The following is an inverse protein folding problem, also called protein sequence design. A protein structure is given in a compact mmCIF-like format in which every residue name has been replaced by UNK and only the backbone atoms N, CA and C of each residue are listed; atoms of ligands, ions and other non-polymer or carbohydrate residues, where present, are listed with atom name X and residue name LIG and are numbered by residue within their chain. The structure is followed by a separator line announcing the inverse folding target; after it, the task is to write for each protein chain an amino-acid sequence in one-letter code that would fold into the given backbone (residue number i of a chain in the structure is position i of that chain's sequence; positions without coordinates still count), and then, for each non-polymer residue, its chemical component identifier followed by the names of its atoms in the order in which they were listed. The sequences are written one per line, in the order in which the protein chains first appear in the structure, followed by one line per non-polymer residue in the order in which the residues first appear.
data_IF_546042740450
#
_entry.id   IF_546042740450
#
_cell.length_a   1.000
_cell.length_b   1.000
_cell.length_c   1.000
_cell.angle_alpha   90.00
_cell.angle_beta   90.00
_cell.angle_gamma   90.00
#
_symmetry.space_group_name_H-M   'P 1'
#
loop_
_entity.id
_entity.type
_entity.pdbx_description
1 polymer ?
#
# COMPACT_ATOMS: atom_id res chain seq x y z
N UNK A 1 -16.92 -7.34 -24.39
CA UNK A 1 -17.58 -6.73 -23.06
C UNK A 1 -17.96 -5.13 -23.07
N UNK A 2 -17.41 -4.09 -24.20
CA UNK A 2 -17.72 -3.14 -24.10
C UNK A 2 -19.28 -2.70 -24.53
N UNK A 3 -19.92 -3.53 -25.55
CA UNK A 3 -21.56 -3.34 -25.42
C UNK A 3 -22.15 -3.18 -24.54
N UNK A 4 -21.90 -3.96 -23.36
CA UNK A 4 -22.77 -4.03 -22.16
C UNK A 4 -22.64 -2.66 -21.12
N UNK A 5 -20.65 -2.21 -21.18
CA UNK A 5 -20.96 -0.93 -20.28
C UNK A 5 -21.51 0.28 -21.17
N UNK A 6 -21.32 0.10 -22.64
CA UNK A 6 -22.23 0.89 -23.30
C UNK A 6 -23.42 1.43 -22.96
N UNK A 7 -23.92 0.39 -22.91
CA UNK A 7 -25.59 0.05 -22.87
C UNK A 7 -25.92 1.04 -21.33
N UNK A 8 -24.74 0.36 -20.47
CA UNK A 8 -25.13 0.79 -18.90
C UNK A 8 -24.92 2.10 -18.80
N UNK A 9 -24.04 2.15 -19.47
CA UNK A 9 -23.03 4.49 -19.33
C UNK A 9 -24.47 5.09 -20.14
N UNK A 10 -24.96 4.81 -20.95
CA UNK A 10 -26.15 5.37 -21.64
C UNK A 10 -27.04 5.86 -20.80
N UNK A 11 -27.36 4.54 -19.80
CA UNK A 11 -28.71 4.51 -18.99
C UNK A 11 -28.37 5.45 -17.81
N UNK A 12 -27.06 5.32 -16.89
CA UNK A 12 -26.77 5.88 -16.20
C UNK A 12 -26.38 7.42 -15.94
N UNK A 13 -26.53 8.15 -17.12
CA UNK A 13 -26.28 9.75 -17.16
C UNK A 13 -24.74 10.39 -17.13
N UNK A 14 -23.67 9.32 -17.03
CA UNK A 14 -22.75 9.61 -16.76
C UNK A 14 -21.94 9.11 -18.72
N UNK A 15 -22.45 9.39 -19.40
CA UNK A 15 -22.40 9.19 -20.87
C UNK A 15 -20.78 10.36 -21.01
N UNK A 16 -20.66 10.93 -20.63
CA UNK A 16 -19.04 11.92 -20.94
C UNK A 16 -18.27 11.89 -19.98
N UNK A 17 -18.63 10.36 -18.75
CA UNK A 17 -17.39 10.72 -17.27
C UNK A 17 -16.86 8.83 -17.57
N UNK A 18 -17.57 8.15 -18.37
CA UNK A 18 -17.02 6.69 -18.45
C UNK A 18 -16.83 6.16 -20.54
N UNK A 19 -15.47 6.48 -20.72
CA UNK A 19 -14.69 5.79 -21.78
C UNK A 19 -14.24 4.58 -21.42
N UNK A 20 -14.51 3.73 -22.33
CA UNK A 20 -13.89 1.96 -23.00
C UNK A 20 -13.64 1.88 -24.11
N UNK A 21 -12.54 1.32 -24.22
CA UNK A 21 -11.47 0.98 -25.10
C UNK A 21 -11.38 -0.08 -25.16
N UNK A 22 -11.44 -0.74 -26.15
CA UNK A 22 -11.03 -2.33 -26.59
C UNK A 22 -10.03 -2.27 -27.21
N UNK A 23 -8.82 -2.57 -27.39
CA UNK A 23 -7.43 -2.55 -28.43
C UNK A 23 -7.26 -3.63 -28.79
N UNK A 24 -7.21 -4.27 -30.26
CA UNK A 24 -7.39 -5.73 -30.82
C UNK A 24 -6.20 -6.11 -30.93
N UNK A 25 -5.88 -7.37 -30.46
CA UNK A 25 -4.85 -8.03 -30.22
C UNK A 25 -3.89 -7.90 -29.12
N UNK A 26 -4.75 -6.67 -27.96
CA UNK A 26 -3.62 -6.57 -27.21
C UNK A 26 -4.23 -7.60 -25.72
N UNK A 27 -3.80 -8.09 -24.95
CA UNK A 27 -3.93 -9.15 -23.79
C UNK A 27 -4.70 -8.06 -22.81
N UNK A 28 -5.12 -9.14 -21.53
CA UNK A 28 -5.60 -8.38 -20.82
C UNK A 28 -5.19 -7.17 -19.95
N UNK A 29 -3.94 -7.33 -20.11
CA UNK A 29 -3.16 -5.97 -19.54
C UNK A 29 -1.47 -6.28 -20.02
N UNK A 30 -1.09 -5.10 -20.82
CA UNK A 30 -0.28 -4.72 -21.16
C UNK A 30 0.90 -3.95 -20.16
N UNK A 31 2.09 -4.03 -20.50
CA UNK A 31 3.21 -3.09 -20.12
C UNK A 31 3.03 -1.45 -20.55
N UNK A 32 2.59 -1.26 -21.77
CA UNK A 32 2.51 0.39 -21.76
C UNK A 32 0.86 0.90 -21.70
N UNK A 33 0.02 -0.06 -20.75
CA UNK A 33 -1.19 0.57 -20.96
C UNK A 33 -1.14 1.63 -20.18
N UNK A 34 -0.68 2.10 -18.94
CA UNK A 34 -0.71 3.44 -18.36
C UNK A 34 0.33 4.21 -18.99
N UNK A 35 0.93 4.18 -20.09
CA UNK A 35 1.98 5.10 -20.73
C UNK A 35 0.37 5.63 -21.83
N UNK A 36 0.02 5.06 -22.20
CA UNK A 36 -0.67 5.58 -23.95
C UNK A 36 -1.48 6.72 -23.63
N UNK A 37 -1.67 7.95 -24.64
CA UNK A 37 -1.77 8.99 -24.43
C UNK A 37 -3.48 9.08 -24.00
N UNK A 38 -4.07 8.16 -24.19
CA UNK A 38 -5.55 8.61 -23.59
C UNK A 38 -5.80 8.09 -22.07
N UNK A 39 -5.27 7.14 -21.43
CA UNK A 39 -5.41 6.58 -19.81
C UNK A 39 -4.05 7.76 -19.39
N UNK A 40 -3.43 7.95 -19.52
CA UNK A 40 -2.29 9.23 -19.04
C UNK A 40 -3.29 10.45 -18.97
N UNK A 41 -4.01 11.23 -19.82
CA UNK A 41 -4.99 11.88 -20.06
C UNK A 41 -5.52 12.14 -18.77
N UNK A 42 -6.69 10.77 -19.43
CA UNK A 42 -7.71 10.45 -18.10
C UNK A 42 -7.19 10.60 -16.57
N UNK A 43 -6.00 10.16 -16.40
CA UNK A 43 -5.20 10.54 -14.86
C UNK A 43 -5.21 12.06 -14.68
N UNK A 44 -4.67 12.53 -15.68
CA UNK A 44 -4.03 13.78 -14.97
C UNK A 44 -5.72 14.75 -14.81
N UNK A 45 -6.26 14.40 -15.86
CA UNK A 45 -7.83 14.89 -16.08
C UNK A 45 -8.24 14.45 -14.52
N UNK A 46 -8.22 13.28 -13.93
CA UNK A 46 -8.77 13.12 -12.40
C UNK A 46 -8.13 13.72 -11.28
N UNK A 47 -6.84 13.12 -11.21
CA UNK A 47 -6.21 13.07 -10.38
C UNK A 47 -4.90 14.82 -9.72
N UNK A 48 -4.58 15.03 -11.26
CA UNK A 48 -3.96 16.53 -11.24
C UNK A 48 -4.90 17.58 -10.40
N UNK A 49 -4.04 18.52 -9.45
CA UNK A 49 -4.80 19.64 -8.99
C UNK A 49 -4.54 20.55 -10.35
N UNK A 50 -3.74 20.62 -11.02
CA UNK A 50 -3.47 21.56 -12.26
C UNK A 50 -4.81 21.27 -13.45
N UNK A 51 -5.23 20.21 -13.51
CA UNK A 51 -6.43 19.80 -14.27
C UNK A 51 -8.09 19.73 -13.71
N UNK A 52 -7.98 19.16 -12.31
CA UNK A 52 -9.10 19.55 -11.38
C UNK A 52 -8.79 20.21 -10.27
N UNK A 53 -9.21 21.66 -10.65
CA UNK A 53 -9.07 22.46 -9.48
C UNK A 53 -9.67 22.32 -8.29
N UNK A 54 -10.88 20.89 -7.96
CA UNK A 54 -11.37 20.51 -6.86
C UNK A 54 -10.46 19.32 -6.54
N UNK A 55 -9.92 19.00 -7.33
CA UNK A 55 -8.67 17.44 -6.98
C UNK A 55 -7.88 17.80 -5.63
N UNK A 56 -8.33 16.72 -4.56
CA UNK A 56 -7.52 17.05 -3.38
C UNK A 56 -6.94 14.88 -3.38
N UNK A 57 -5.38 14.92 -3.32
CA UNK A 57 -5.30 13.52 -2.83
C UNK A 57 -5.80 13.63 -1.52
N UNK A 58 -6.79 11.82 -1.67
CA UNK A 58 -7.31 11.37 -0.48
C UNK A 58 -5.67 11.00 0.66
N UNK A 59 -5.88 11.67 2.00
CA UNK A 59 -4.89 11.28 2.76
C UNK A 59 -4.54 9.53 2.76
N UNK A 60 -3.49 8.89 2.62
CA UNK A 60 -3.15 7.87 3.18
C UNK A 60 -3.50 7.17 4.09
N UNK A 61 -4.84 5.71 4.45
CA UNK A 61 -5.64 5.50 5.36
C UNK A 61 -4.94 4.89 6.71
N UNK A 62 -5.32 5.69 7.79
CA UNK A 62 -4.51 5.18 9.24
C UNK A 62 -4.01 3.62 8.96
N UNK A 63 -5.02 2.70 8.95
CA UNK A 63 -5.29 1.31 8.67
C UNK A 63 -5.47 0.32 7.04
N UNK A 64 -4.65 -0.66 7.11
CA UNK A 64 -5.48 -1.55 5.80
C UNK A 64 -5.33 -2.36 5.88
N UNK A 65 -5.85 -3.50 5.03
CA UNK A 65 -5.74 -5.15 4.78
C UNK A 65 -4.75 -5.42 3.61
N UNK A 66 -3.52 -6.25 3.33
CA UNK A 66 -3.37 -6.55 2.53
C UNK A 66 -4.42 -7.89 3.10
N UNK A 67 -4.46 -8.76 1.65
CA UNK A 67 -5.11 -10.15 1.32
C UNK A 67 -4.52 -10.43 0.35
N UNK A 68 -3.68 -12.05 0.43
CA UNK A 68 -2.74 -12.19 -0.85
C UNK A 68 -2.70 -13.87 -0.71
N UNK A 69 -3.05 -14.56 -1.89
CA UNK A 69 -3.22 -15.77 -2.46
C UNK A 69 -1.49 -16.28 -2.71
N UNK A 70 -0.91 -15.34 -3.91
CA UNK A 70 0.59 -15.45 -4.54
C UNK A 70 1.27 -14.45 -4.15
N UNK A 71 1.75 -14.46 -3.33
CA UNK A 71 3.41 -13.49 -3.24
C UNK A 71 3.88 -12.82 -4.14
N UNK A 72 4.13 -13.46 -5.46
CA UNK A 72 4.73 -13.47 -6.68
C UNK A 72 4.20 -12.26 -7.67
N UNK A 73 2.53 -12.75 -7.58
CA UNK A 73 1.73 -11.88 -7.81
C UNK A 73 0.77 -10.44 -7.39
N UNK A 74 1.31 -10.52 -6.14
CA UNK A 74 0.91 -9.42 -5.20
C UNK A 74 1.96 -8.42 -5.29
N UNK A 75 1.65 -7.10 -5.41
CA UNK A 75 2.88 -5.83 -5.02
C UNK A 75 2.31 -5.32 -3.69
N UNK A 76 3.16 -4.80 -3.40
CA UNK A 76 2.99 -3.56 -2.07
C UNK A 76 1.52 -2.47 -2.08
N UNK A 77 1.43 -2.53 -0.78
CA UNK A 77 0.35 -1.63 -0.35
C UNK A 77 1.26 -0.59 0.79
N UNK A 78 1.26 0.69 0.51
CA UNK A 78 1.79 1.74 1.63
C UNK A 78 3.25 0.89 1.74
N UNK A 79 3.76 0.44 0.88
CA UNK A 79 5.67 -0.21 1.75
C UNK A 79 5.32 -1.85 1.44
N UNK A 80 4.37 -2.18 2.41
CA UNK A 80 4.38 -3.14 3.00
C UNK A 80 3.94 -4.26 2.01
N UNK A 81 4.67 -5.55 2.28
CA UNK A 81 4.36 -6.38 1.16
C UNK A 81 4.65 -7.78 2.07
N UNK A 82 3.73 -8.17 1.65
CA UNK A 82 4.03 -10.22 2.27
C UNK A 82 4.89 -11.05 0.90
N UNK A 83 6.25 -11.30 1.17
CA UNK A 83 7.01 -11.67 0.41
C UNK A 83 6.60 -13.52 0.18
N UNK A 84 6.48 -13.69 1.66
CA UNK A 84 6.73 -15.72 1.51
C UNK A 84 4.98 -15.92 2.57
N UNK A 85 4.22 -16.86 2.19
CA UNK A 85 3.35 -17.15 2.88
C UNK A 85 4.07 -18.58 3.90
N UNK A 86 3.34 -19.15 4.87
CA UNK A 86 3.34 -19.89 5.73
C UNK A 86 3.04 -21.68 5.07
N UNK A 87 1.81 -21.37 5.00
CA UNK A 87 1.09 -22.42 3.77
C UNK A 87 0.82 -22.03 2.91
N UNK A 88 1.20 -22.43 1.48
CA UNK A 88 0.58 -22.55 0.13
C UNK A 88 -0.42 -23.15 -0.24
N UNK A 89 -0.91 -22.48 -0.42
CA UNK A 89 -2.24 -22.68 -1.40
C UNK A 89 -3.51 -22.11 -0.42
N UNK A 90 -3.15 -21.22 0.88
CA UNK A 90 -3.88 -20.26 1.52
C UNK A 90 -3.74 -19.28 1.70
N UNK A 91 -4.79 -18.47 1.47
CA UNK A 91 -4.43 -17.06 1.80
C UNK A 91 -3.82 -16.28 2.93
N UNK A 92 -2.81 -15.55 2.63
CA UNK A 92 -2.45 -14.61 3.80
C UNK A 92 -2.58 -13.79 3.76
N UNK A 93 -3.25 -12.86 5.27
CA UNK A 93 -3.14 -11.41 5.47
C UNK A 93 -2.46 -10.75 6.30
N UNK A 94 -2.07 -9.78 5.78
CA UNK A 94 -1.68 -8.60 6.94
C UNK A 94 -1.86 -7.28 7.15
N UNK A 95 -2.78 -7.17 8.27
CA UNK A 95 -3.35 -5.85 8.72
C UNK A 95 -2.26 -4.83 9.38
N UNK A 96 -2.47 -3.82 8.88
CA UNK A 96 -1.35 -3.11 9.69
C UNK A 96 -2.25 -1.97 9.86
N UNK A 97 -1.62 -1.29 11.29
CA UNK A 97 -2.49 0.39 11.40
C UNK A 97 -1.57 0.81 11.86
N UNK A 98 -1.77 2.34 11.53
CA UNK A 98 -0.72 3.37 11.77
C UNK A 98 -0.80 3.91 13.35
N UNK A 99 0.06 3.88 14.68
CA UNK A 99 -0.47 4.57 15.73
C UNK A 99 0.63 5.39 16.07
N UNK A 100 0.01 6.54 15.73
CA UNK A 100 0.32 8.14 16.22
C UNK A 100 0.20 8.22 18.00
N UNK A 101 1.21 8.63 18.12
CA UNK A 101 0.59 8.91 20.14
C UNK A 101 0.23 10.87 19.57
N UNK A 102 -0.87 10.90 20.77
CA UNK A 102 -1.51 12.33 20.54
C UNK A 102 -1.13 12.86 21.82
N UNK A 103 -0.16 13.65 21.72
CA UNK A 103 0.70 14.61 22.70
C UNK A 103 -0.60 15.40 23.91
N UNK A 104 -0.75 15.03 24.94
CA UNK A 104 -0.30 15.94 26.40
C UNK A 104 1.05 16.39 26.69
N UNK A 105 1.47 17.74 26.36
CA UNK A 105 2.95 18.10 26.39
C UNK A 105 4.02 17.48 26.30
N UNK A 106 5.13 18.30 25.69
CA UNK A 106 6.23 18.05 25.60
C UNK A 106 6.54 17.04 24.29
N UNK A 107 7.12 17.23 23.46
CA UNK A 107 7.39 17.26 21.97
C UNK A 107 8.71 15.93 22.32
N UNK A 108 9.05 14.99 22.08
CA UNK A 108 9.85 13.74 21.63
C UNK A 108 8.93 13.74 20.09
N UNK A 109 9.64 14.21 18.96
CA UNK A 109 9.14 13.31 17.87
C UNK A 109 8.90 12.20 17.51
N UNK A 110 9.24 11.08 18.33
CA UNK A 110 9.55 9.81 17.78
C UNK A 110 8.86 8.86 18.43
N UNK A 111 7.27 8.78 19.41
CA UNK A 111 6.51 7.94 19.84
C UNK A 111 5.68 6.94 19.04
N UNK A 112 5.63 7.02 18.13
CA UNK A 112 4.71 5.98 16.72
C UNK A 112 5.08 4.72 16.82
N UNK A 113 4.31 4.10 16.58
CA UNK A 113 4.38 2.73 16.31
C UNK A 113 3.37 2.07 15.48
N UNK A 114 3.98 0.81 14.75
CA UNK A 114 3.02 0.50 13.54
C UNK A 114 2.54 -1.13 14.19
N UNK A 115 1.36 -1.00 14.33
CA UNK A 115 0.28 -2.50 14.65
C UNK A 115 0.26 -3.31 13.69
N UNK A 116 0.79 -4.72 13.81
CA UNK A 116 0.99 -5.11 12.59
C UNK A 116 0.74 -6.94 12.98
N UNK A 117 -0.59 -7.23 12.63
CA UNK A 117 -1.27 -8.53 12.70
C UNK A 117 -1.01 -9.40 11.25
N UNK A 118 -0.35 -10.43 11.41
CA UNK A 118 0.01 -11.06 10.08
C UNK A 118 -0.40 -12.53 10.61
N UNK A 119 -0.97 -13.06 9.02
CA UNK A 119 -1.68 -14.36 9.49
C UNK A 119 -1.30 -15.16 8.00
N UNK A 120 -0.96 -16.61 8.07
CA UNK A 120 -0.31 -17.35 7.35
C UNK A 120 0.47 -16.68 6.73
N UNK A 121 1.64 -15.56 6.90
CA UNK A 121 2.81 -14.92 6.09
C UNK A 121 3.84 -15.16 7.11
N UNK A 122 4.94 -15.30 5.97
CA UNK A 122 6.25 -16.31 6.61
C UNK A 122 7.18 -14.98 6.62
N UNK A 123 7.47 -14.75 5.59
CA UNK A 123 7.99 -12.89 5.20
C UNK A 123 7.19 -11.97 5.23
N UNK A 124 7.52 -10.72 5.37
CA UNK A 124 7.43 -9.52 5.48
C UNK A 124 7.83 -8.47 4.91
N UNK A 125 8.03 -7.43 4.16
CA UNK A 125 8.90 -6.68 3.56
C UNK A 125 7.98 -5.25 4.19
N UNK A 126 8.71 -4.20 4.63
CA UNK A 126 8.20 -2.77 4.24
C UNK A 126 9.75 -2.04 3.23
N UNK A 127 9.29 -1.42 2.42
CA UNK A 127 9.74 -0.55 1.63
C UNK A 127 10.23 1.19 2.11
N UNK A 128 10.84 1.53 2.95
CA UNK A 128 10.93 2.69 3.24
C UNK A 128 10.89 4.29 2.32
N UNK A 129 11.40 3.51 1.20
CA UNK A 129 11.01 4.85 0.07
C UNK A 129 9.77 4.91 0.27
N UNK A 130 8.86 3.84 -0.48
CA UNK A 130 7.86 4.41 -0.06
C UNK A 130 6.86 5.08 0.78
N UNK A 131 7.29 4.37 2.10
CA UNK A 131 6.89 5.11 3.06
C UNK A 131 7.57 6.26 3.49
N UNK A 132 8.61 6.72 3.70
CA UNK A 132 8.89 8.23 3.48
C UNK A 132 8.14 9.47 2.08
N UNK A 133 7.68 8.62 1.13
CA UNK A 133 7.19 9.71 0.38
C UNK A 133 5.69 9.82 0.46
N UNK A 134 4.99 8.92 1.68
CA UNK A 134 3.80 8.70 2.00
C UNK A 134 3.46 10.22 2.78
N UNK A 135 2.19 11.08 2.39
CA UNK A 135 2.01 12.06 2.67
C UNK A 135 0.92 12.03 4.32
N UNK A 136 0.70 10.97 4.45
CA UNK A 136 0.07 10.61 6.34
C UNK A 136 0.65 9.49 6.66
N UNK A 137 0.09 9.49 8.01
CA UNK A 137 0.24 8.11 8.96
C UNK A 137 2.20 7.85 8.76
N UNK A 138 2.49 7.78 7.99
CA UNK A 138 3.71 7.31 7.71
C UNK A 138 5.02 8.83 7.74
N UNK A 139 4.12 10.10 7.87
CA UNK A 139 4.58 10.97 7.77
C UNK A 139 5.24 11.58 9.12
N UNK A 140 4.46 11.03 10.43
CA UNK A 140 5.42 11.08 11.72
C UNK A 140 6.43 10.14 11.45
N UNK A 141 6.94 9.11 10.40
CA UNK A 141 7.88 8.04 10.62
C UNK A 141 8.78 8.64 9.59
N UNK A 142 8.92 9.59 8.75
CA UNK A 142 9.65 9.92 7.50
C UNK A 142 10.80 10.22 7.91
N UNK A 143 11.29 11.12 9.26
CA UNK A 143 12.49 11.34 9.74
C UNK A 143 13.27 10.65 10.82
N UNK A 144 12.28 9.38 10.92
CA UNK A 144 12.54 9.01 12.05
C UNK A 144 14.17 7.73 12.01
N UNK A 145 15.12 7.89 12.69
CA UNK A 145 16.05 6.95 13.21
C UNK A 145 15.57 5.94 13.06
N UNK A 146 14.57 5.54 14.11
CA UNK A 146 14.60 4.00 14.46
C UNK A 146 12.89 4.21 14.26
N UNK A 147 12.28 3.18 13.68
CA UNK A 147 11.00 2.40 13.72
C UNK A 147 10.59 1.35 14.69
N UNK A 148 9.31 1.25 15.02
CA UNK A 148 9.09 0.55 16.26
C UNK A 148 7.68 -0.29 15.51
N UNK A 149 7.48 -1.38 16.09
CA UNK A 149 6.70 -2.25 15.87
C UNK A 149 5.86 -3.67 16.86
N UNK A 150 4.25 -3.43 16.89
CA UNK A 150 3.87 -3.79 17.88
C UNK A 150 3.11 -5.31 17.12
N UNK A 151 4.30 -6.53 17.00
CA UNK A 151 3.95 -7.60 16.20
C UNK A 151 3.85 -8.64 16.99
N UNK A 152 3.18 -10.03 16.76
CA UNK A 152 3.53 -11.28 17.48
C UNK A 152 3.24 -11.08 19.42
N UNK A 153 2.91 -9.47 19.40
CA UNK A 153 2.44 -9.55 20.91
C UNK A 153 3.88 -8.78 21.55
N UNK A 154 4.45 -9.08 21.26
CA UNK A 154 5.79 -7.86 21.83
C UNK A 154 6.07 -6.62 21.02
N UNK A 155 7.20 -5.33 21.43
CA UNK A 155 7.20 -4.49 21.06
C UNK A 155 8.68 -4.54 20.01
N UNK A 156 8.48 -4.44 19.02
CA UNK A 156 10.04 -4.44 18.42
C UNK A 156 10.33 -2.91 17.64
N UNK A 157 12.10 -2.62 18.10
CA UNK A 157 12.42 -1.68 17.73
C UNK A 157 13.71 -1.73 16.48
N UNK A 158 14.18 -1.48 15.38
CA UNK A 158 14.49 -1.24 14.61
C UNK A 158 15.23 0.05 14.33
N UNK A 159 16.96 0.23 14.15
CA UNK A 159 17.49 1.44 13.67
C UNK A 159 17.42 1.07 12.01
N UNK A 160 16.82 2.43 11.51
CA UNK A 160 16.60 2.54 10.33
C UNK A 160 17.36 3.61 9.21
N UNK A 161 18.57 4.51 10.56
CA UNK A 161 18.79 5.46 9.25
C UNK A 161 19.86 5.35 8.13
N UNK A 162 20.20 3.90 7.77
CA UNK A 162 20.86 3.51 6.19
C UNK A 162 19.87 2.32 5.71
N UNK A 163 18.81 2.24 5.94
CA UNK A 163 18.65 0.87 5.50
C UNK A 163 17.14 1.39 4.62
N UNK A 164 16.77 0.99 3.72
CA UNK A 164 15.87 1.22 2.26
C UNK A 164 14.43 0.22 2.99
N UNK A 165 14.61 -0.87 3.24
CA UNK A 165 13.88 -2.29 3.63
C UNK A 165 13.98 -2.16 5.48
N UNK A 166 12.78 -2.65 5.93
CA UNK A 166 12.80 -3.59 6.70
C UNK A 166 12.32 -4.88 6.66
N UNK A 167 12.80 -5.94 6.90
CA UNK A 167 12.27 -7.64 6.71
C UNK A 167 11.68 -8.12 8.01
N UNK A 168 10.72 -8.70 7.93
CA UNK A 168 10.31 -9.58 8.97
C UNK A 168 10.17 -11.32 8.76
N UNK A 169 10.66 -12.14 9.27
CA UNK A 169 11.14 -13.18 9.11
C UNK A 169 10.47 -14.07 10.63
N UNK A 170 9.42 -15.00 10.31
CA UNK A 170 8.69 -15.86 11.21
C UNK A 170 9.37 -17.14 11.03
N UNK A 171 10.13 -17.36 12.31
CA UNK A 171 10.70 -18.86 12.75
C UNK A 171 9.87 -19.60 12.97
N UNK A 172 10.45 -21.05 13.11
CA UNK A 172 9.23 -22.31 13.23
C UNK A 172 9.26 -22.56 14.04
N UNK A 173 9.59 -21.59 15.38
CA UNK A 173 8.71 -21.37 17.11
C UNK A 173 7.65 -20.51 16.90
N UNK A 174 7.39 -19.73 15.69
CA UNK A 174 6.67 -18.59 15.51
C UNK A 174 6.93 -17.58 16.24
N UNK A 175 8.16 -17.16 16.44
CA UNK A 175 8.79 -15.46 16.79
C UNK A 175 8.58 -14.84 15.73
N UNK A 176 8.94 -13.32 15.71
CA UNK A 176 8.91 -13.13 14.62
C UNK A 176 10.71 -12.16 14.71
N UNK A 177 11.57 -12.33 13.94
CA UNK A 177 12.78 -11.86 14.03
C UNK A 177 12.41 -10.44 12.57
N UNK A 178 13.03 -9.40 13.39
CA UNK A 178 13.03 -8.31 12.13
C UNK A 178 14.06 -7.41 12.44
N UNK A 179 14.74 -7.10 11.07
CA UNK A 179 15.87 -6.18 10.72
C UNK A 179 15.77 -5.74 9.44
N UNK A 180 16.71 -4.34 9.15
CA UNK A 180 16.63 -3.56 8.52
C UNK A 180 17.70 -4.05 7.44
#
# INVERSE_FOLDING_TARGET
MAMVVDGWNRRSGLVDKVKIVEVPGRPHWWDTFFSEDDMQNALESACSSSRNPGYKMPQAPENFTLTVFNPAEAGSKGGWRISEVEVPGRLAKLEVRYVAQKEHGTAAADDGHFDVVARNAKRLELDLNVHRRSSSGAAAFANATSLRFWLGGEMKQVEISDADRVHFVRSESGEWQVGA
#
